data_IF_429594449315
#
_entry.id   IF_429594449315
#
_cell.length_a   1.000
_cell.length_b   1.000
_cell.length_c   1.000
_cell.angle_alpha   90.00
_cell.angle_beta   90.00
_cell.angle_gamma   90.00
#
_symmetry.space_group_name_H-M   'P 1'
#
loop_
_entity.id
_entity.type
_entity.pdbx_description
1 polymer ?
#
# COMPACT_ATOMS: atom_id res chain seq x y z
N UNK A 1 -17.69 45.44 -76.54
CA UNK A 1 -18.79 46.87 -76.13
C UNK A 1 -19.27 45.69 -74.87
N UNK A 2 -19.21 47.03 -73.53
CA UNK A 2 -19.98 48.01 -73.39
C UNK A 2 -21.91 47.68 -74.00
N UNK A 3 -22.60 47.22 -73.30
CA UNK A 3 -23.24 48.68 -71.89
C UNK A 3 -23.97 47.85 -70.81
N UNK A 4 -23.96 49.14 -69.98
CA UNK A 4 -24.22 49.20 -68.32
C UNK A 4 -25.69 49.13 -68.55
N UNK A 5 -26.11 48.85 -66.85
CA UNK A 5 -26.81 50.09 -66.68
C UNK A 5 -27.43 49.60 -64.88
N UNK A 6 -26.50 50.05 -64.01
CA UNK A 6 -26.81 51.05 -62.76
C UNK A 6 -28.60 50.33 -61.92
N UNK A 7 -28.11 49.83 -60.97
CA UNK A 7 -29.09 49.88 -59.49
C UNK A 7 -28.30 49.37 -58.43
N UNK A 8 -27.89 50.98 -57.53
CA UNK A 8 -27.33 50.86 -56.09
C UNK A 8 -28.84 50.40 -54.77
N UNK A 9 -27.96 49.78 -53.72
CA UNK A 9 -28.57 49.82 -52.53
C UNK A 9 -27.77 49.02 -51.66
N UNK A 10 -26.82 49.24 -50.64
CA UNK A 10 -26.67 48.41 -49.66
C UNK A 10 -27.52 47.58 -48.60
N UNK A 11 -27.50 46.68 -48.45
CA UNK A 11 -27.35 45.80 -47.17
C UNK A 11 -26.47 44.62 -46.67
N UNK A 12 -26.35 44.60 -45.54
CA UNK A 12 -25.51 43.64 -45.27
C UNK A 12 -25.64 42.33 -45.51
N UNK A 13 -24.16 41.75 -45.98
CA UNK A 13 -24.30 40.01 -45.75
C UNK A 13 -24.49 39.17 -44.74
N UNK A 14 -25.73 39.07 -44.61
CA UNK A 14 -25.61 37.85 -43.37
C UNK A 14 -24.54 36.89 -43.26
N UNK A 15 -23.76 36.67 -42.40
CA UNK A 15 -22.79 35.36 -42.37
C UNK A 15 -23.74 34.99 -41.46
N UNK A 16 -24.23 33.50 -42.06
CA UNK A 16 -24.37 32.43 -40.95
C UNK A 16 -23.07 32.00 -40.06
N UNK A 17 -23.14 32.14 -39.12
CA UNK A 17 -22.40 31.60 -37.48
C UNK A 17 -22.92 30.59 -37.96
N UNK A 18 -21.54 29.58 -37.99
CA UNK A 18 -21.35 28.02 -37.59
C UNK A 18 -22.03 28.13 -35.95
N UNK A 19 -22.62 27.58 -35.64
CA UNK A 19 -22.99 27.51 -34.11
C UNK A 19 -22.03 26.76 -33.39
N UNK A 20 -20.81 27.19 -33.04
CA UNK A 20 -19.72 26.33 -32.22
C UNK A 20 -20.45 26.36 -30.45
N UNK A 21 -21.00 25.85 -30.18
CA UNK A 21 -21.07 24.57 -29.24
C UNK A 21 -20.05 24.57 -28.74
N UNK A 22 -18.93 25.86 -28.00
CA UNK A 22 -18.25 25.43 -27.02
C UNK A 22 -18.65 24.08 -26.17
N UNK A 23 -17.85 23.11 -26.06
CA UNK A 23 -17.85 21.97 -25.16
C UNK A 23 -17.01 22.59 -23.94
N UNK A 24 -17.79 22.48 -22.75
CA UNK A 24 -16.60 23.28 -21.62
C UNK A 24 -16.11 22.39 -21.05
N UNK A 25 -14.65 22.20 -21.53
CA UNK A 25 -13.32 21.85 -21.27
C UNK A 25 -13.21 22.68 -20.36
N UNK A 26 -12.91 22.75 -19.27
CA UNK A 26 -12.10 23.26 -18.55
C UNK A 26 -10.31 22.88 -18.83
N UNK A 27 -9.78 24.18 -18.66
CA UNK A 27 -8.81 24.64 -19.16
C UNK A 27 -7.75 24.26 -18.12
N UNK A 28 -6.56 24.03 -18.58
CA UNK A 28 -5.58 23.93 -17.21
C UNK A 28 -5.11 24.44 -15.96
N UNK A 29 -5.42 25.91 -16.25
CA UNK A 29 -5.65 27.28 -15.37
C UNK A 29 -6.32 26.21 -14.36
N UNK A 30 -7.44 25.30 -13.88
CA UNK A 30 -8.04 25.24 -13.01
C UNK A 30 -7.12 24.04 -12.24
N UNK A 31 -6.37 23.38 -12.78
CA UNK A 31 -5.00 22.34 -11.75
C UNK A 31 -4.26 23.04 -11.21
N UNK A 32 -3.54 23.91 -12.10
CA UNK A 32 -2.69 25.00 -11.09
C UNK A 32 -3.26 25.66 -10.06
N UNK A 33 -4.50 26.11 -10.20
CA UNK A 33 -5.22 27.00 -9.10
C UNK A 33 -5.38 25.47 -7.59
N UNK A 34 -5.95 24.41 -8.05
CA UNK A 34 -5.86 23.56 -7.10
C UNK A 34 -4.70 23.11 -6.72
N UNK A 35 -3.59 23.04 -7.29
CA UNK A 35 -2.36 22.90 -6.79
C UNK A 35 -1.92 23.59 -5.60
N UNK A 36 -2.29 25.38 -6.16
CA UNK A 36 -1.88 26.18 -5.11
C UNK A 36 -2.49 25.92 -3.87
N UNK A 37 -3.92 25.30 -4.22
CA UNK A 37 -4.83 25.68 -2.67
C UNK A 37 -4.30 24.40 -1.92
N UNK A 38 -4.13 23.30 -2.38
CA UNK A 38 -3.91 22.26 -1.84
C UNK A 38 -2.16 22.25 -0.99
N UNK A 39 -1.59 23.40 -1.09
CA UNK A 39 -0.39 23.50 -0.44
C UNK A 39 0.51 22.20 -0.17
N UNK A 40 0.65 21.39 -1.21
CA UNK A 40 1.53 20.51 -1.58
C UNK A 40 2.79 20.57 -2.15
N UNK A 41 3.73 21.16 -0.68
CA UNK A 41 5.35 21.04 -0.74
C UNK A 41 5.89 19.68 -1.91
N UNK A 42 6.33 19.34 -2.38
CA UNK A 42 6.31 18.30 -3.89
C UNK A 42 7.94 18.27 -3.30
N UNK A 43 8.93 19.69 -2.64
CA UNK A 43 10.26 19.60 -2.17
C UNK A 43 10.41 19.21 -0.85
N UNK A 44 9.74 19.37 0.24
CA UNK A 44 9.70 18.98 2.00
C UNK A 44 8.85 17.00 2.23
N UNK A 45 10.05 16.33 2.20
CA UNK A 45 9.82 15.29 2.73
C UNK A 45 10.22 15.72 3.89
N UNK A 46 8.71 15.83 4.45
CA UNK A 46 9.19 16.31 5.94
C UNK A 46 9.32 14.49 6.72
N UNK A 47 9.74 14.55 7.65
CA UNK A 47 10.41 13.15 8.02
C UNK A 47 9.02 12.44 9.21
N UNK A 48 7.92 12.73 8.57
CA UNK A 48 6.88 11.76 9.18
C UNK A 48 5.90 10.52 8.55
N UNK A 49 6.55 10.77 7.19
CA UNK A 49 6.29 9.64 6.57
C UNK A 49 6.64 8.19 7.37
N UNK A 50 7.38 8.10 8.16
CA UNK A 50 8.70 7.42 8.24
C UNK A 50 7.79 6.18 9.78
N UNK A 51 6.38 6.86 9.72
CA UNK A 51 5.39 6.11 10.48
C UNK A 51 3.97 5.34 9.45
N UNK A 52 4.07 5.16 8.49
CA UNK A 52 2.62 4.74 8.29
C UNK A 52 2.88 3.07 8.41
N UNK A 53 1.69 2.84 8.30
CA UNK A 53 1.24 0.75 8.46
C UNK A 53 0.76 0.12 7.59
N UNK A 54 0.76 0.68 5.89
CA UNK A 54 -0.20 0.13 4.97
C UNK A 54 0.65 0.01 3.71
N UNK A 55 0.86 -0.74 3.04
CA UNK A 55 1.42 -1.52 1.50
C UNK A 55 0.60 -0.80 0.61
N UNK A 56 -0.85 -0.47 0.55
CA UNK A 56 -1.29 0.59 -0.81
C UNK A 56 -0.92 1.39 -1.32
N UNK A 57 -0.15 2.10 -0.70
CA UNK A 57 0.45 3.86 -0.68
C UNK A 57 1.98 3.08 -1.50
N UNK A 58 2.54 2.52 -1.56
CA UNK A 58 3.53 2.26 -2.20
C UNK A 58 2.82 1.14 -3.00
N UNK A 59 1.97 1.06 -3.89
CA UNK A 59 1.57 0.58 -4.54
C UNK A 59 1.40 1.25 -6.16
N UNK A 60 2.19 2.28 -5.81
CA UNK A 60 2.14 3.44 -7.19
C UNK A 60 3.88 3.68 -7.30
N UNK A 61 4.45 3.40 -8.09
CA UNK A 61 5.26 3.69 -8.81
C UNK A 61 5.63 5.61 -9.14
N UNK A 62 6.98 6.03 -8.64
CA UNK A 62 7.58 7.39 -8.45
C UNK A 62 7.71 7.59 -10.01
N UNK A 63 7.48 6.98 -11.05
CA UNK A 63 7.95 7.35 -11.98
C UNK A 63 6.39 8.26 -12.70
N UNK A 64 5.33 8.45 -11.73
CA UNK A 64 4.36 9.37 -12.25
C UNK A 64 4.80 10.80 -11.46
N UNK A 65 5.69 10.95 -10.74
CA UNK A 65 5.56 12.23 -10.34
C UNK A 65 6.81 13.32 -10.89
N UNK A 66 7.69 12.95 -12.27
CA UNK A 66 7.86 13.52 -12.95
C UNK A 66 7.04 14.33 -13.83
N UNK A 67 6.29 15.27 -13.82
CA UNK A 67 5.62 16.10 -13.85
C UNK A 67 6.03 16.84 -15.01
N UNK A 68 5.97 16.10 -16.26
CA UNK A 68 6.35 16.79 -17.19
C UNK A 68 5.15 17.24 -17.84
N UNK A 69 5.56 18.71 -18.83
CA UNK A 69 4.40 19.39 -19.83
C UNK A 69 3.73 18.11 -20.54
N UNK A 70 3.86 17.28 -20.72
CA UNK A 70 3.07 16.27 -21.57
C UNK A 70 2.42 15.21 -20.81
N UNK A 71 2.04 15.05 -19.38
CA UNK A 71 1.12 13.68 -18.81
C UNK A 71 -0.31 14.79 -18.92
N UNK A 72 -0.86 13.33 -19.08
CA UNK A 72 -2.47 13.65 -19.41
C UNK A 72 -3.15 13.75 -18.18
N UNK A 73 -3.74 14.70 -17.98
CA UNK A 73 -4.69 14.93 -16.89
C UNK A 73 -4.90 13.95 -15.83
N UNK A 74 -6.06 13.34 -16.64
CA UNK A 74 -6.45 11.79 -15.38
C UNK A 74 -4.62 11.48 -14.99
N UNK A 75 -3.61 11.61 -15.59
CA UNK A 75 -2.32 11.00 -15.07
C UNK A 75 -1.75 11.79 -13.65
N UNK A 76 -2.36 13.18 -13.56
CA UNK A 76 -1.75 14.24 -12.51
C UNK A 76 -3.17 13.59 -11.47
N UNK A 77 -3.86 13.59 -11.71
CA UNK A 77 -5.09 13.15 -10.98
C UNK A 77 -4.65 11.72 -9.65
N UNK A 78 -4.00 10.93 -10.62
CA UNK A 78 -3.86 9.79 -10.20
C UNK A 78 -2.38 10.02 -9.21
N UNK A 79 -1.50 10.90 -9.80
CA UNK A 79 -0.44 10.83 -8.85
C UNK A 79 -0.60 11.76 -7.74
N UNK A 80 -1.81 12.77 -7.82
CA UNK A 80 -1.98 13.67 -6.41
C UNK A 80 -2.65 12.96 -5.69
N UNK A 81 -3.31 12.28 -5.88
CA UNK A 81 -4.21 10.85 -5.42
C UNK A 81 -2.95 9.95 -4.35
N UNK A 82 -2.35 9.49 -4.57
CA UNK A 82 -0.97 8.93 -4.31
C UNK A 82 0.48 9.79 -3.48
N UNK A 83 0.08 11.00 -3.99
CA UNK A 83 1.12 11.89 -2.87
C UNK A 83 0.03 12.64 -1.56
N UNK A 84 -1.58 12.63 -1.69
CA UNK A 84 -2.22 12.74 -0.51
C UNK A 84 -2.32 11.36 0.30
N UNK A 85 -2.07 10.43 -0.02
CA UNK A 85 -2.14 8.91 0.60
C UNK A 85 -0.39 8.92 1.64
N UNK A 86 0.52 9.53 0.71
CA UNK A 86 2.12 9.44 1.34
C UNK A 86 2.16 10.40 1.87
N UNK A 87 2.36 11.30 1.87
CA UNK A 87 2.27 12.86 2.88
C UNK A 87 1.18 13.11 4.04
N UNK A 88 1.17 12.59 5.41
CA UNK A 88 0.43 12.68 6.21
C UNK A 88 -0.78 12.16 6.39
N UNK A 89 -1.14 11.63 5.14
CA UNK A 89 -2.87 10.82 5.17
C UNK A 89 -3.53 12.11 5.57
N UNK A 90 -3.40 12.47 4.52
CA UNK A 90 -4.38 13.37 4.10
C UNK A 90 -5.53 13.33 3.58
N UNK A 91 -6.93 12.77 3.80
CA UNK A 91 -7.67 11.66 3.52
C UNK A 91 -8.20 12.47 3.22
N UNK A 92 -9.01 13.67 3.40
CA UNK A 92 -9.91 14.90 3.03
C UNK A 92 -9.26 15.41 1.10
N UNK A 93 -8.00 15.41 1.07
CA UNK A 93 -7.48 15.93 0.12
C UNK A 93 -7.70 14.86 -1.05
N UNK A 94 -7.27 13.43 -0.80
CA UNK A 94 -7.64 12.27 -1.39
C UNK A 94 -9.00 12.31 -2.01
N UNK A 95 -10.04 12.27 -0.72
CA UNK A 95 -10.98 12.75 -1.22
C UNK A 95 -11.96 13.13 -1.83
N UNK A 96 -11.22 14.30 -1.95
CA UNK A 96 -11.17 15.72 -3.25
C UNK A 96 -10.85 15.28 -4.50
N UNK A 97 -9.90 14.43 -4.96
CA UNK A 97 -9.42 14.06 -5.96
C UNK A 97 -10.45 13.13 -6.72
N UNK A 98 -11.02 12.29 -5.58
CA UNK A 98 -11.77 11.12 -5.84
C UNK A 98 -13.18 11.84 -6.57
N UNK A 99 -13.66 13.16 -5.83
CA UNK A 99 -14.79 14.06 -6.21
C UNK A 99 -14.24 14.51 -7.31
N UNK A 100 -13.28 15.45 -7.84
CA UNK A 100 -12.96 15.78 -8.93
C UNK A 100 -12.96 14.71 -10.20
N UNK A 101 -12.62 13.37 -10.25
CA UNK A 101 -12.75 12.49 -11.15
C UNK A 101 -14.04 11.64 -11.22
N UNK A 102 -14.65 12.09 -10.46
CA UNK A 102 -16.14 11.52 -10.54
C UNK A 102 -17.12 12.65 -11.36
N UNK A 103 -16.81 14.37 -11.52
CA UNK A 103 -17.34 15.37 -11.72
C UNK A 103 -16.63 15.38 -13.42
N UNK A 104 -15.60 14.73 -13.99
CA UNK A 104 -15.09 14.70 -15.46
C UNK A 104 -16.11 13.98 -16.14
N UNK A 105 -17.69 14.34 -16.64
CA UNK A 105 -18.52 13.74 -16.93
C UNK A 105 -18.51 13.10 -18.73
N UNK A 106 -18.38 11.46 -18.80
CA UNK A 106 -18.36 11.12 -20.11
C UNK A 106 -16.75 10.41 -20.25
N UNK A 107 -15.69 10.80 -19.47
CA UNK A 107 -14.36 9.94 -19.30
C UNK A 107 -15.01 8.57 -18.26
N UNK A 108 -15.29 7.49 -19.05
CA UNK A 108 -15.08 6.17 -18.24
C UNK A 108 -13.64 5.65 -17.84
N UNK A 109 -12.62 6.10 -18.23
CA UNK A 109 -11.34 5.75 -16.69
C UNK A 109 -11.21 6.53 -15.95
N UNK A 110 -11.54 7.88 -16.03
CA UNK A 110 -11.32 8.42 -14.51
C UNK A 110 -12.55 8.08 -13.82
N UNK A 111 -13.90 7.86 -14.30
CA UNK A 111 -14.78 7.01 -13.49
C UNK A 111 -14.25 6.00 -12.97
N UNK A 112 -13.70 4.53 -13.79
CA UNK A 112 -12.66 3.55 -13.14
C UNK A 112 -11.81 3.64 -12.24
N UNK A 113 -11.31 4.59 -12.00
CA UNK A 113 -10.10 5.26 -11.56
C UNK A 113 -10.60 5.83 -9.89
N UNK A 114 -11.66 6.50 -10.26
CA UNK A 114 -12.78 6.88 -8.85
C UNK A 114 -12.96 5.77 -8.17
N UNK A 115 -14.05 4.79 -8.84
CA UNK A 115 -14.04 3.52 -8.12
C UNK A 115 -12.69 3.16 -7.01
N UNK A 116 -11.74 3.05 -8.24
CA UNK A 116 -10.44 2.31 -7.59
C UNK A 116 -10.13 3.10 -6.13
N UNK A 117 -10.01 4.19 -6.59
CA UNK A 117 -9.75 4.63 -5.33
C UNK A 117 -10.49 5.08 -4.32
N UNK A 118 -11.90 5.24 -4.46
CA UNK A 118 -13.08 4.95 -2.98
C UNK A 118 -12.74 3.82 -2.53
N UNK A 119 -12.39 2.65 -3.55
CA UNK A 119 -12.03 1.06 -2.81
C UNK A 119 -10.69 1.54 -2.10
N UNK A 120 -9.21 2.20 -2.25
CA UNK A 120 -8.29 2.63 -1.49
C UNK A 120 -8.72 3.41 -0.50
N UNK A 121 -9.63 4.19 -0.45
CA UNK A 121 -9.97 5.05 0.88
C UNK A 121 -10.99 4.43 1.80
N UNK A 122 -11.68 3.48 1.81
CA UNK A 122 -12.15 2.27 2.11
C UNK A 122 -11.01 1.85 3.01
N UNK A 123 -10.09 1.11 2.72
CA UNK A 123 -8.87 0.30 3.17
C UNK A 123 -8.66 1.32 4.32
N UNK A 124 -7.85 2.11 3.96
CA UNK A 124 -7.12 3.01 4.50
C UNK A 124 -7.67 3.80 5.51
N UNK A 125 -8.58 3.93 5.62
CA UNK A 125 -9.64 5.20 6.63
C UNK A 125 -10.52 4.71 7.27
N UNK A 126 -11.86 3.72 6.57
CA UNK A 126 -12.93 2.91 7.28
C UNK A 126 -12.07 1.72 7.71
N UNK A 127 -11.27 0.91 7.41
CA UNK A 127 -11.02 -0.17 7.23
C UNK A 127 -11.83 -1.36 6.91
N UNK A 128 -12.85 -0.72 5.79
CA UNK A 128 -13.92 -1.69 5.42
C UNK A 128 -13.77 -2.04 4.36
N UNK A 129 -12.99 -3.46 4.14
CA UNK A 129 -12.81 -4.40 3.69
C UNK A 129 -13.72 -5.06 2.76
N UNK A 130 -15.36 -4.99 2.70
CA UNK A 130 -16.47 -5.18 1.71
C UNK A 130 -16.76 -4.14 1.43
N UNK A 131 -16.90 -2.66 1.74
CA UNK A 131 -17.13 -1.53 1.10
C UNK A 131 -15.55 -1.90 -0.16
N UNK A 132 -14.32 -1.64 0.32
CA UNK A 132 -13.27 -1.62 -0.84
C UNK A 132 -13.43 -2.76 -1.62
N UNK A 133 -13.97 -4.15 -1.47
CA UNK A 133 -14.26 -5.18 -2.37
C UNK A 133 -15.58 -4.82 -3.57
N UNK A 134 -16.38 -3.95 -3.10
CA UNK A 134 -17.91 -3.75 -4.01
C UNK A 134 -16.62 -3.16 -5.04
N UNK A 135 -16.17 -1.92 -4.46
CA UNK A 135 -15.23 -0.67 -5.41
C UNK A 135 -14.49 -1.84 -6.69
N UNK A 136 -13.76 -2.37 -6.27
CA UNK A 136 -13.02 -2.86 -7.19
C UNK A 136 -13.81 -4.07 -7.68
N UNK A 137 -14.62 -5.23 -7.36
CA UNK A 137 -15.45 -5.84 -7.88
C UNK A 137 -15.89 -4.80 -9.87
N UNK A 138 -16.60 -3.67 -9.25
CA UNK A 138 -17.19 -2.70 -10.00
C UNK A 138 -16.22 -2.40 -11.40
N UNK A 139 -15.54 -1.73 -10.67
CA UNK A 139 -14.08 -1.31 -11.50
C UNK A 139 -13.92 -2.34 -12.86
N UNK A 140 -13.69 -3.75 -11.98
CA UNK A 140 -13.58 -5.41 -13.13
C UNK A 140 -14.56 -5.89 -13.88
N UNK A 141 -16.02 -5.15 -13.27
CA UNK A 141 -17.38 -5.81 -14.01
C UNK A 141 -16.98 -4.88 -15.97
N UNK A 142 -16.49 -3.63 -15.24
CA UNK A 142 -16.35 -2.55 -16.44
C UNK A 142 -14.93 -2.94 -17.09
N UNK A 143 -14.67 -3.73 -17.61
CA UNK A 143 -13.41 -4.39 -18.36
C UNK A 143 -12.06 -3.52 -18.35
N UNK A 144 -11.81 -3.00 -17.59
CA UNK A 144 -10.58 -1.60 -17.11
C UNK A 144 -9.38 -2.15 -17.99
N UNK A 145 -8.44 -0.87 -17.87
CA UNK A 145 -7.28 -0.86 -18.30
C UNK A 145 -6.26 -2.30 -18.20
N UNK A 146 -5.32 -2.88 -19.28
CA UNK A 146 -4.76 -3.79 -18.47
C UNK A 146 -3.74 -3.89 -17.33
N UNK A 147 -3.57 -2.48 -17.42
CA UNK A 147 -2.63 -1.96 -16.02
C UNK A 147 -3.48 -1.64 -14.89
N UNK A 148 -4.53 -0.95 -14.77
CA UNK A 148 -5.70 -0.65 -14.07
C UNK A 148 -6.36 -2.21 -13.43
N UNK A 149 -6.41 -3.37 -14.23
CA UNK A 149 -6.86 -5.09 -13.89
C UNK A 149 -5.91 -5.19 -13.05
N UNK A 150 -4.80 -5.03 -13.28
CA UNK A 150 -3.53 -6.28 -12.85
C UNK A 150 -3.53 -5.57 -11.08
N UNK A 151 -3.67 -3.93 -11.02
CA UNK A 151 -3.81 -3.02 -9.75
C UNK A 151 -4.56 -3.63 -8.98
N UNK A 152 -6.08 -3.58 -9.45
CA UNK A 152 -7.73 -3.88 -8.86
C UNK A 152 -7.41 -5.33 -8.33
N UNK A 153 -6.68 -6.51 -9.54
CA UNK A 153 -6.64 -7.56 -8.81
C UNK A 153 -5.89 -8.27 -7.48
N UNK A 154 -5.02 -7.27 -7.06
CA UNK A 154 -3.62 -7.03 -6.12
C UNK A 154 -4.60 -6.84 -4.79
N UNK A 155 -4.97 -5.38 -5.13
CA UNK A 155 -5.72 -4.99 -4.14
C UNK A 155 -7.36 -5.76 -3.44
N UNK A 156 -7.88 -6.65 -4.27
CA UNK A 156 -8.59 -7.30 -4.01
C UNK A 156 -8.50 -8.35 -3.44
N UNK A 157 -7.33 -8.77 -3.91
CA UNK A 157 -6.45 -10.07 -2.81
C UNK A 157 -6.45 -9.08 -1.62
N UNK A 158 -5.56 -8.69 -1.33
CA UNK A 158 -5.55 -7.51 0.08
C UNK A 158 -7.33 -7.76 1.01
N UNK A 159 -8.09 -7.09 0.21
CA UNK A 159 -9.52 -7.10 0.98
C UNK A 159 -9.58 -8.51 1.71
N UNK A 160 -9.89 -9.38 0.33
CA UNK A 160 -9.96 -10.59 0.96
C UNK A 160 -9.37 -11.24 2.05
N UNK A 161 -8.07 -10.78 2.05
CA UNK A 161 -6.79 -11.82 2.65
C UNK A 161 -7.40 -11.44 4.00
N UNK A 162 -7.50 -9.53 4.19
CA UNK A 162 -8.17 -9.02 5.67
C UNK A 162 -9.10 -9.32 5.59
N UNK A 163 -10.46 -10.51 4.98
CA UNK A 163 -11.69 -11.14 5.35
C UNK A 163 -11.46 -12.36 6.15
N UNK A 164 -10.04 -12.87 5.81
CA UNK A 164 -9.69 -14.61 5.92
C UNK A 164 -10.52 -15.18 4.55
N UNK A 165 -10.77 -14.29 3.46
CA UNK A 165 -11.03 -15.35 2.32
C UNK A 165 -9.86 -15.56 1.83
N UNK A 166 -9.01 -16.50 1.90
CA UNK A 166 -7.54 -17.14 1.58
C UNK A 166 -8.02 -17.36 0.26
N UNK A 167 -8.91 -18.44 -0.28
CA UNK A 167 -8.70 -19.32 -1.94
C UNK A 167 -9.51 -17.85 -2.77
N UNK A 168 -10.14 -17.04 -2.30
CA UNK A 168 -10.38 -15.74 -3.63
C UNK A 168 -9.35 -14.81 -3.35
N UNK A 169 -8.54 -14.62 -2.18
CA UNK A 169 -7.49 -14.28 -2.36
C UNK A 169 -6.10 -14.38 -2.94
N UNK A 170 -6.40 -15.53 -3.17
CA UNK A 170 -4.89 -16.34 -4.23
C UNK A 170 -5.44 -16.40 -5.27
N UNK A 171 -6.78 -16.79 -5.66
CA UNK A 171 -7.10 -16.39 -6.79
C UNK A 171 -6.93 -15.24 -7.73
N UNK A 172 -7.31 -14.04 -6.80
CA UNK A 172 -6.92 -12.51 -7.11
C UNK A 172 -5.57 -12.33 -7.55
N UNK A 173 -4.89 -12.48 -6.69
CA UNK A 173 -3.45 -12.93 -6.75
C UNK A 173 -3.07 -13.65 -8.45
N UNK A 174 -3.43 -14.79 -7.90
CA UNK A 174 -3.11 -15.60 -9.53
C UNK A 174 -3.80 -14.21 -10.89
N UNK A 175 -4.40 -14.29 -10.80
CA UNK A 175 -5.09 -12.92 -11.40
C UNK A 175 -4.59 -11.86 -12.05
N UNK A 176 -3.82 -11.32 -10.85
CA UNK A 176 -2.98 -10.04 -11.03
C UNK A 176 -1.35 -10.68 -11.51
N UNK A 177 -0.84 -11.71 -11.12
CA UNK A 177 0.62 -12.27 -11.62
C UNK A 177 0.20 -12.63 -13.06
N UNK A 178 -0.45 -13.14 -13.16
CA UNK A 178 -0.78 -13.31 -15.03
C UNK A 178 -0.94 -11.71 -15.62
N UNK A 179 -1.39 -11.36 -15.27
CA UNK A 179 -1.30 -9.77 -16.02
C UNK A 179 0.11 -8.83 -15.71
N UNK A 180 0.15 -9.47 -14.75
CA UNK A 180 1.98 -7.90 -14.48
C UNK A 180 2.87 -8.90 -15.53
N UNK A 181 2.88 -10.28 -15.48
CA UNK A 181 3.68 -10.86 -16.34
C UNK A 181 3.35 -10.48 -17.67
N UNK A 182 2.35 -10.22 -18.45
CA UNK A 182 1.67 -9.66 -19.47
C UNK A 182 1.99 -8.29 -19.71
N UNK A 183 2.30 -7.35 -18.86
CA UNK A 183 2.38 -5.83 -19.07
C UNK A 183 3.76 -5.85 -18.82
N UNK A 184 5.09 -6.49 -18.20
CA UNK A 184 6.32 -7.02 -17.96
C UNK A 184 6.49 -6.04 -17.07
N UNK A 185 5.52 -5.91 -16.37
CA UNK A 185 6.22 -4.98 -15.22
C UNK A 185 6.83 -5.58 -13.77
N UNK A 186 8.37 -6.10 -13.53
CA UNK A 186 8.87 -6.96 -12.95
C UNK A 186 8.32 -6.26 -11.35
N UNK A 187 8.43 -5.13 -11.15
CA UNK A 187 8.21 -4.70 -9.32
C UNK A 187 6.69 -5.12 -8.86
N UNK A 188 5.79 -4.99 -9.95
CA UNK A 188 4.52 -4.98 -9.90
C UNK A 188 4.60 -6.14 -9.56
N UNK A 189 4.72 -7.24 -10.48
CA UNK A 189 5.13 -8.70 -11.00
C UNK A 189 5.44 -9.18 -8.88
N UNK A 190 6.09 -8.86 -8.96
CA UNK A 190 7.08 -9.25 -7.63
C UNK A 190 6.34 -8.48 -6.01
N UNK A 191 5.50 -7.40 -6.36
CA UNK A 191 4.34 -7.24 -5.25
C UNK A 191 3.52 -8.21 -5.24
N UNK A 192 2.87 -8.74 -5.95
CA UNK A 192 1.98 -9.47 -6.81
C UNK A 192 2.20 -11.19 -6.06
N UNK A 193 3.36 -11.58 -6.41
CA UNK A 193 4.01 -12.84 -5.84
C UNK A 193 4.18 -12.66 -4.36
N UNK A 194 4.62 -11.62 -3.85
CA UNK A 194 4.79 -11.33 -2.23
C UNK A 194 3.41 -11.37 -1.45
N UNK A 195 2.43 -10.63 -2.03
CA UNK A 195 1.23 -10.98 -1.58
C UNK A 195 0.29 -12.29 -1.76
N UNK A 196 0.97 -12.81 -2.72
CA UNK A 196 0.33 -14.25 -2.51
C UNK A 196 0.93 -15.37 -1.84
N UNK A 197 2.20 -15.07 -1.04
CA UNK A 197 3.08 -15.53 -0.32
C UNK A 197 2.45 -15.36 0.93
N UNK A 198 2.69 -13.52 0.99
CA UNK A 198 1.42 -13.40 2.63
C UNK A 198 0.64 -14.25 2.88
N UNK A 199 -0.47 -14.35 2.13
CA UNK A 199 -1.86 -15.01 1.85
C UNK A 199 -1.17 -16.62 2.66
N UNK A 200 -0.26 -17.74 1.78
CA UNK A 200 -0.14 -18.72 1.98
C UNK A 200 0.24 -18.67 3.57
N UNK A 201 1.51 -17.62 4.15
CA UNK A 201 1.15 -17.90 5.61
C UNK A 201 0.13 -17.65 6.32
N UNK A 202 -0.68 -16.47 6.03
CA UNK A 202 -1.65 -15.76 7.09
C UNK A 202 -2.61 -17.19 6.98
N UNK A 203 -3.01 -18.10 5.99
CA UNK A 203 -4.06 -19.34 5.91
C UNK A 203 -3.04 -20.43 6.81
N UNK A 204 -2.36 -20.16 6.98
CA UNK A 204 -1.70 -21.14 7.84
C UNK A 204 -1.57 -21.23 9.65
N UNK A 205 -1.20 -19.66 9.48
CA UNK A 205 -1.25 -19.49 11.08
C UNK A 205 -2.64 -19.42 11.77
N UNK A 206 -3.68 -19.24 10.57
CA UNK A 206 -5.22 -19.30 11.06
C UNK A 206 -5.64 -20.87 11.27
N UNK A 207 -5.06 -21.58 11.27
CA UNK A 207 -5.30 -23.13 11.06
C UNK A 207 -5.87 -23.64 9.58
N UNK A 208 -5.64 -23.05 8.86
CA UNK A 208 -5.50 -23.13 7.40
C UNK A 208 -4.56 -24.71 6.74
N UNK A 209 -4.71 -24.73 5.54
CA UNK A 209 -3.87 -25.05 5.12
C UNK A 209 -2.43 -26.30 5.01
N UNK A 210 -1.91 -26.68 4.93
CA UNK A 210 -0.67 -27.73 5.43
C UNK A 210 0.37 -26.83 4.94
N UNK A 211 1.46 -27.28 5.55
CA UNK A 211 3.08 -27.48 5.22
C UNK A 211 3.82 -27.04 3.95
N UNK A 212 3.14 -27.70 3.18
CA UNK A 212 3.16 -27.42 1.57
C UNK A 212 3.42 -26.30 1.42
N UNK A 213 1.80 -25.51 1.94
CA UNK A 213 1.84 -23.84 1.42
C UNK A 213 3.08 -22.83 2.00
N UNK A 214 4.12 -23.58 2.91
CA UNK A 214 4.66 -22.83 3.50
C UNK A 214 6.09 -22.76 2.31
N UNK A 215 6.12 -24.04 1.98
CA UNK A 215 7.14 -24.02 0.61
C UNK A 215 6.86 -23.29 -0.30
N UNK A 216 5.65 -23.36 -0.57
CA UNK A 216 5.44 -22.35 -1.99
C UNK A 216 5.22 -21.10 -1.47
N UNK A 217 4.87 -20.86 0.23
CA UNK A 217 5.23 -19.44 -0.19
C UNK A 217 6.63 -18.64 -0.11
N UNK A 218 7.46 -19.36 0.36
CA UNK A 218 9.20 -19.61 0.05
C UNK A 218 9.48 -19.37 -0.96
N UNK A 219 8.70 -20.14 -2.36
CA UNK A 219 9.15 -20.18 -3.51
C UNK A 219 9.11 -18.51 -3.94
N UNK A 220 7.77 -18.44 -3.75
CA UNK A 220 7.08 -17.29 -4.19
C UNK A 220 8.07 -16.01 -3.77
N UNK A 221 8.37 -16.01 -2.60
CA UNK A 221 9.25 -15.02 -1.85
C UNK A 221 10.65 -14.67 -2.74
N UNK A 222 11.06 -16.27 -2.90
CA UNK A 222 12.40 -16.10 -4.02
C UNK A 222 12.17 -15.57 -5.15
N UNK A 223 11.04 -16.49 -6.09
CA UNK A 223 10.54 -15.72 -7.51
C UNK A 223 10.50 -14.04 -7.26
N UNK A 224 9.94 -13.44 -6.00
CA UNK A 224 9.42 -11.55 -6.32
C UNK A 224 11.38 -11.04 -5.87
N UNK A 225 12.11 -11.57 -5.28
CA UNK A 225 13.67 -11.54 -5.23
C UNK A 225 14.08 -11.46 -6.27
N UNK A 226 14.22 -12.48 -7.26
CA UNK A 226 14.50 -12.53 -8.41
C UNK A 226 14.08 -11.57 -9.06
N UNK A 227 12.76 -11.19 -9.14
CA UNK A 227 12.13 -10.28 -10.11
C UNK A 227 13.13 -8.51 -9.71
N UNK A 228 12.47 -8.39 -8.55
CA UNK A 228 13.02 -7.23 -8.15
C UNK A 228 14.89 -7.06 -8.59
N UNK A 229 15.79 -8.20 -8.22
CA UNK A 229 17.23 -7.65 -8.25
C UNK A 229 17.53 -7.94 -10.07
N UNK A 230 16.54 -8.35 -10.78
CA UNK A 230 16.78 -7.82 -12.47
C UNK A 230 15.87 -6.07 -12.80
N UNK A 231 15.72 -5.73 -11.67
CA UNK A 231 15.53 -4.65 -12.03
C UNK A 231 16.21 -3.49 -11.90
N UNK A 232 16.69 -1.65 -12.55
CA UNK A 232 17.40 -1.01 -11.76
C UNK A 232 17.01 -0.15 -10.98
N UNK A 233 17.91 -0.46 -9.87
CA UNK A 233 17.51 0.26 -8.87
C UNK A 233 18.01 1.67 -9.23
N UNK A 234 18.18 2.24 -9.94
CA UNK A 234 18.59 3.87 -10.33
C UNK A 234 16.74 4.70 -11.46
N UNK A 235 16.31 3.46 -11.40
CA UNK A 235 14.70 3.74 -12.34
C UNK A 235 13.55 3.56 -11.55
N UNK A 236 13.23 2.72 -9.95
CA UNK A 236 12.60 2.53 -9.20
C UNK A 236 13.28 3.13 -7.69
N UNK A 237 13.11 4.02 -6.94
CA UNK A 237 13.84 4.85 -5.41
C UNK A 237 13.22 3.35 -4.59
N UNK A 238 11.76 2.92 -4.71
CA UNK A 238 11.36 2.84 -3.88
C UNK A 238 11.63 0.76 -3.66
N UNK A 239 12.60 0.43 -4.69
CA UNK A 239 12.94 -0.74 -5.02
C UNK A 239 13.63 -1.55 -3.50
N UNK A 240 14.63 -0.83 -3.22
CA UNK A 240 15.10 -1.04 -1.75
C UNK A 240 14.25 -1.71 -0.61
N UNK A 241 12.94 -0.83 -0.57
CA UNK A 241 11.68 -1.22 0.00
C UNK A 241 10.99 -2.30 -0.50
N UNK A 242 10.62 -2.82 -1.16
CA UNK A 242 10.20 -3.82 -1.91
C UNK A 242 11.21 -5.33 -1.37
N UNK A 243 12.29 -4.70 -1.36
CA UNK A 243 13.10 -6.21 -1.00
C UNK A 243 13.14 -6.52 0.44
N UNK A 244 13.40 -5.36 0.95
CA UNK A 244 13.18 -5.15 2.22
C UNK A 244 11.96 -5.55 3.04
N UNK A 245 10.65 -5.84 2.66
CA UNK A 245 9.47 -6.19 2.82
C UNK A 245 9.38 -7.64 2.28
N UNK A 246 9.73 -8.07 1.19
CA UNK A 246 10.28 -9.63 0.67
C UNK A 246 11.32 -10.39 1.91
N UNK A 247 12.27 -10.00 2.03
CA UNK A 247 12.63 -10.51 3.62
C UNK A 247 11.68 -10.97 4.52
N UNK A 248 11.21 -9.61 4.55
CA UNK A 248 10.20 -10.08 5.96
C UNK A 248 9.08 -11.32 5.90
N UNK A 249 8.65 -11.33 4.70
CA UNK A 249 7.75 -12.35 4.08
C UNK A 249 8.49 -13.49 4.40
N UNK A 250 9.55 -14.01 3.59
CA UNK A 250 10.18 -15.34 3.56
C UNK A 250 10.90 -15.63 4.80
N UNK A 251 11.22 -14.48 5.62
CA UNK A 251 11.73 -15.11 7.57
C UNK A 251 10.45 -15.41 8.04
N UNK A 252 9.20 -14.94 8.22
CA UNK A 252 8.10 -15.03 8.31
C UNK A 252 7.77 -16.61 7.68
N UNK A 253 7.60 -16.85 6.61
CA UNK A 253 7.39 -18.22 6.32
C UNK A 253 8.55 -19.17 6.72
N UNK A 254 9.93 -19.26 6.68
CA UNK A 254 10.51 -20.05 7.49
C UNK A 254 10.57 -20.15 9.08
N UNK A 255 10.11 -19.53 9.42
CA UNK A 255 9.80 -19.58 10.90
C UNK A 255 8.52 -19.86 11.67
N UNK A 256 7.33 -20.12 10.92
CA UNK A 256 6.00 -20.69 10.47
C UNK A 256 6.57 -22.31 9.89
N UNK A 257 7.63 -22.61 9.30
CA UNK A 257 7.84 -23.97 8.90
C UNK A 257 8.83 -24.33 9.93
N UNK A 258 9.32 -23.90 11.28
CA UNK A 258 10.49 -24.53 12.01
C UNK A 258 11.69 -24.48 11.47
N UNK A 259 11.88 -23.77 10.62
CA UNK A 259 13.12 -23.37 10.15
C UNK A 259 14.00 -22.25 10.67
N UNK A 260 14.52 -21.75 11.75
CA UNK A 260 14.69 -21.20 12.41
C UNK A 260 15.88 -20.24 12.47
N UNK A 261 16.95 -20.93 11.58
CA UNK A 261 18.21 -20.03 11.41
C UNK A 261 17.70 -19.68 10.11
N UNK A 262 17.22 -20.02 9.30
CA UNK A 262 17.20 -19.17 7.98
C UNK A 262 16.44 -18.41 7.54
N UNK A 263 15.11 -18.26 9.22
CA UNK A 263 14.49 -17.09 9.53
C UNK A 263 15.14 -16.18 10.01
N UNK A 264 15.94 -16.34 10.99
CA UNK A 264 16.95 -15.74 11.80
C UNK A 264 17.99 -14.43 10.02
N UNK A 265 18.32 -15.37 9.76
CA UNK A 265 19.10 -14.66 8.66
C UNK A 265 18.21 -13.89 7.36
N UNK A 266 17.17 -14.34 7.33
CA UNK A 266 15.93 -13.53 6.50
C UNK A 266 16.02 -12.08 7.01
N UNK A 267 15.41 -12.35 8.70
CA UNK A 267 15.57 -11.03 8.98
C UNK A 267 16.17 -9.97 9.80
N UNK A 268 17.86 -10.82 9.39
CA UNK A 268 19.02 -9.79 9.70
C UNK A 268 18.96 -9.07 8.67
N UNK A 269 18.53 -9.39 7.33
CA UNK A 269 18.79 -8.79 5.78
C UNK A 269 18.00 -7.86 5.68
N UNK A 270 16.26 -7.95 6.62
CA UNK A 270 15.52 -7.08 6.83
C UNK A 270 16.18 -6.31 7.46
N UNK A 271 16.66 -5.81 8.76
CA UNK A 271 17.06 -5.26 9.73
C UNK A 271 17.86 -4.09 9.32
N UNK A 272 18.99 -4.65 8.28
CA UNK A 272 20.12 -4.39 7.74
C UNK A 272 19.46 -3.28 6.68
N UNK A 273 18.73 -3.94 5.79
CA UNK A 273 18.22 -2.59 4.84
C UNK A 273 17.19 -1.72 5.69
N UNK A 274 16.29 -2.04 6.35
CA UNK A 274 15.37 -0.98 7.43
C UNK A 274 16.50 0.16 7.84
N UNK A 275 17.39 -0.44 8.58
CA UNK A 275 18.49 0.83 9.03
C UNK A 275 18.87 1.53 8.08
N UNK A 276 19.72 0.80 6.66
CA UNK A 276 20.30 1.66 6.07
C UNK A 276 19.15 2.34 4.89
N UNK A 277 18.10 2.52 4.64
CA UNK A 277 17.14 3.14 4.10
C UNK A 277 16.57 4.05 5.54
N UNK A 278 16.61 4.28 6.46
CA UNK A 278 15.93 4.96 7.32
C UNK A 278 14.39 3.97 7.83
N UNK A 279 13.99 3.07 7.64
CA UNK A 279 12.56 2.61 7.88
C UNK A 279 12.20 2.49 9.12
N UNK A 280 12.29 3.68 9.75
CA UNK A 280 12.54 3.23 11.25
C UNK A 280 11.10 2.52 12.08
N UNK A 281 10.12 2.07 11.39
CA UNK A 281 8.89 1.29 11.76
C UNK A 281 9.39 -0.33 11.42
N UNK A 282 10.37 -0.59 10.07
CA UNK A 282 10.42 -1.65 10.17
C UNK A 282 11.89 -2.03 10.81
N UNK A 283 12.30 -1.43 11.18
CA UNK A 283 13.57 -1.87 12.26
C UNK A 283 12.95 -1.87 13.58
N UNK A 284 12.21 -1.81 14.22
CA UNK A 284 11.28 -2.21 15.48
C UNK A 284 10.56 -3.71 15.00
N UNK A 285 10.14 -3.69 14.29
CA UNK A 285 9.41 -5.04 13.84
C UNK A 285 10.45 -5.89 13.33
N UNK A 286 11.31 -5.83 12.60
CA UNK A 286 12.76 -6.49 12.91
C UNK A 286 13.43 -6.95 13.60
N UNK A 287 13.21 -6.10 14.55
CA UNK A 287 13.54 -6.73 15.86
C UNK A 287 13.00 -7.64 16.95
N UNK A 288 11.43 -7.00 16.57
CA UNK A 288 10.37 -8.14 17.31
C UNK A 288 10.43 -9.58 16.27
N UNK A 289 10.55 -9.65 15.04
CA UNK A 289 10.60 -10.77 14.40
C UNK A 289 12.13 -11.33 15.07
N UNK A 290 12.94 -10.87 14.79
CA UNK A 290 14.40 -11.92 15.18
C UNK A 290 14.23 -12.26 16.70
N UNK A 291 13.57 -11.61 17.46
CA UNK A 291 13.47 -11.50 18.47
C UNK A 291 12.52 -12.79 19.09
N UNK A 292 11.14 -13.17 18.16
CA UNK A 292 10.59 -14.08 17.85
C UNK A 292 11.12 -15.47 17.35
N UNK A 293 12.52 -15.25 16.32
CA UNK A 293 13.26 -16.23 16.14
C UNK A 293 13.85 -17.09 17.01
N UNK A 294 14.64 -16.02 17.40
CA UNK A 294 15.49 -16.51 18.78
C UNK A 294 14.80 -17.19 19.92
N UNK A 295 13.74 -16.90 20.38
CA UNK A 295 12.78 -17.40 21.17
C UNK A 295 12.94 -18.72 20.69
N UNK A 296 12.06 -19.11 19.76
CA UNK A 296 11.64 -20.32 19.28
C UNK A 296 12.68 -21.45 19.18
N UNK A 297 14.02 -20.48 18.60
CA UNK A 297 15.44 -21.98 18.17
C UNK A 297 16.09 -21.89 19.98
N UNK A 298 15.12 -21.18 21.08
CA UNK A 298 15.47 -22.01 22.18
C UNK A 298 16.64 -20.69 22.91
N UNK A 299 17.16 -19.38 21.80
CA UNK A 299 18.43 -18.60 22.39
C UNK A 299 17.60 -17.46 22.54
N UNK A 300 17.28 -17.58 24.14
CA UNK A 300 16.80 -17.41 25.09
C UNK A 300 17.56 -15.63 25.55
N UNK A 301 18.64 -15.38 25.58
CA UNK A 301 19.52 -14.20 25.72
C UNK A 301 19.37 -13.42 24.87
N UNK A 302 19.45 -13.85 23.42
CA UNK A 302 19.17 -12.75 22.33
C UNK A 302 17.57 -12.63 22.20
N UNK A 303 17.03 -13.31 22.41
CA UNK A 303 15.58 -13.00 22.18
C UNK A 303 15.10 -11.88 23.11
N UNK A 304 15.97 -11.66 24.72
CA UNK A 304 15.72 -11.14 25.73
C UNK A 304 16.18 -9.58 24.79
N UNK A 305 17.17 -10.01 24.43
CA UNK A 305 18.05 -8.26 23.88
C UNK A 305 17.15 -7.49 22.72
N UNK A 306 16.63 -8.48 21.75
CA UNK A 306 15.97 -7.93 20.45
C UNK A 306 14.36 -7.36 21.08
N UNK A 307 13.91 -8.18 21.87
CA UNK A 307 13.06 -8.05 22.37
C UNK A 307 12.54 -6.42 23.47
N UNK A 308 13.84 -6.37 23.75
CA UNK A 308 14.21 -4.96 24.74
C UNK A 308 14.28 -3.86 23.67
N UNK A 309 14.87 -4.12 22.33
CA UNK A 309 15.26 -3.07 21.45
C UNK A 309 13.62 -2.87 21.07
N UNK A 310 12.67 -3.84 20.46
CA UNK A 310 11.79 -3.48 19.75
C UNK A 310 10.75 -2.87 20.89
N UNK A 311 10.60 -3.60 22.60
CA UNK A 311 10.17 -2.39 23.19
C UNK A 311 10.24 -1.08 23.24
N UNK A 312 11.64 -0.65 23.26
CA UNK A 312 12.22 0.71 23.40
C UNK A 312 11.40 1.50 22.40
N UNK A 313 11.87 0.66 21.43
CA UNK A 313 11.16 1.29 19.65
C UNK A 313 9.23 1.58 19.96
N UNK A 314 9.11 1.04 20.24
CA UNK A 314 7.61 0.98 20.09
C UNK A 314 6.91 1.73 21.48
N UNK A 315 7.56 2.24 22.51
CA UNK A 315 7.40 2.89 23.37
C UNK A 315 8.14 4.09 22.77
N UNK A 316 8.66 4.43 22.13
CA UNK A 316 9.31 6.26 21.67
C UNK A 316 8.57 6.37 20.73
N UNK A 317 7.75 5.64 20.06
CA UNK A 317 6.72 5.95 19.07
C UNK A 317 5.10 5.57 19.08
N UNK A 318 5.02 5.44 20.66
CA UNK A 318 3.59 5.52 21.09
C UNK A 318 2.92 4.89 20.33
N UNK A 319 2.93 3.55 19.89
CA UNK A 319 2.48 2.57 19.56
C UNK A 319 2.08 1.50 20.22
N UNK A 320 1.06 1.52 20.96
CA UNK A 320 0.41 0.85 21.66
C UNK A 320 -0.30 -0.34 21.59
N UNK A 321 -0.51 -0.61 20.42
CA UNK A 321 -0.65 -1.81 19.67
C UNK A 321 0.41 -2.99 19.58
N UNK A 322 1.48 -2.34 18.95
CA UNK A 322 3.16 -3.10 18.83
C UNK A 322 3.41 -3.42 20.05
N UNK A 323 3.36 -2.63 20.51
CA UNK A 323 4.07 -2.53 22.41
C UNK A 323 2.79 -3.64 23.16
N UNK A 324 1.95 -3.42 23.33
CA UNK A 324 1.65 -4.55 23.96
C UNK A 324 1.52 -6.05 23.81
N UNK A 325 1.77 -6.27 22.57
CA UNK A 325 2.23 -7.61 21.86
C UNK A 325 3.51 -7.80 21.94
N UNK A 326 4.38 -7.33 21.87
CA UNK A 326 6.08 -7.39 22.42
C UNK A 326 6.27 -7.45 24.04
N UNK A 327 5.24 -6.64 24.77
CA UNK A 327 5.17 -7.06 26.40
C UNK A 327 4.90 -8.53 26.69
N UNK A 328 3.63 -8.94 26.13
CA UNK A 328 3.22 -10.42 26.51
C UNK A 328 4.25 -11.31 25.63
N UNK A 329 5.14 -10.81 25.07
CA UNK A 329 6.23 -12.20 24.65
C UNK A 329 7.52 -12.11 25.37
N UNK A 330 7.60 -10.92 25.53
CA UNK A 330 8.71 -10.51 26.76
C UNK A 330 8.15 -11.09 28.34
N UNK A 331 7.04 -11.10 28.53
CA UNK A 331 6.24 -11.80 30.11
C UNK A 331 6.36 -13.47 30.09
N UNK A 332 6.24 -13.96 28.87
CA UNK A 332 6.72 -15.38 28.34
C UNK A 332 7.63 -15.91 28.13
N UNK A 333 9.00 -14.73 27.87
CA UNK A 333 10.17 -15.20 28.02
C UNK A 333 10.83 -14.75 29.14
N UNK A 334 10.30 -14.33 30.25
CA UNK A 334 10.79 -13.82 31.62
C UNK A 334 10.17 -14.98 32.57
N UNK A 335 9.17 -15.57 32.07
CA UNK A 335 8.63 -16.77 32.86
C UNK A 335 9.05 -17.95 32.36
N UNK A 336 9.58 -18.16 31.45
CA UNK A 336 10.51 -19.35 30.66
C UNK A 336 12.11 -19.32 31.40
N UNK A 337 12.25 -17.75 31.62
CA UNK A 337 13.74 -17.77 32.51
C UNK A 337 13.22 -18.41 33.91
N UNK A 338 12.56 -18.02 34.53
CA UNK A 338 12.13 -18.15 36.13
C UNK A 338 12.29 -17.22 36.54
N UNK A 339 11.80 -15.97 36.16
CA UNK A 339 12.04 -14.37 36.57
C UNK A 339 10.53 -13.82 36.42
N UNK A 340 9.67 -13.98 37.16
CA UNK A 340 8.32 -14.45 37.64
C UNK A 340 7.89 -13.14 38.48
N UNK A 341 8.60 -12.21 38.89
CA UNK A 341 8.42 -10.80 39.29
C UNK A 341 8.37 -10.10 38.23
N UNK A 342 9.34 -10.06 36.54
CA UNK A 342 9.45 -9.34 35.64
C UNK A 342 8.35 -9.91 34.70
N UNK A 343 7.89 -11.35 34.92
CA UNK A 343 6.64 -11.77 33.73
C UNK A 343 5.32 -11.07 34.15
N UNK A 344 5.31 -10.99 35.48
CA UNK A 344 3.76 -10.72 36.14
C UNK A 344 4.10 -9.02 35.69
N UNK A 345 4.70 -7.93 35.59
CA UNK A 345 4.98 -7.13 35.66
C UNK A 345 4.56 -6.71 34.25
N UNK A 346 5.37 -7.41 33.12
CA UNK A 346 5.30 -7.47 31.66
C UNK A 346 3.67 -7.40 31.42
N UNK A 347 3.08 -8.71 31.69
CA UNK A 347 2.18 -9.51 31.51
C UNK A 347 0.84 -8.11 32.13
N UNK A 348 1.02 -7.44 33.13
CA UNK A 348 0.02 -6.40 33.69
C UNK A 348 0.28 -5.37 33.19
N UNK A 349 1.52 -4.66 32.54
CA UNK A 349 1.88 -3.32 31.08
C UNK A 349 0.96 -3.79 29.89
N UNK A 350 1.35 -5.27 29.75
CA UNK A 350 0.47 -5.51 28.20
C UNK A 350 -1.01 -5.47 28.44
N UNK A 351 -1.91 -5.91 29.45
CA UNK A 351 -3.06 -5.77 29.87
C UNK A 351 -3.49 -4.83 29.72
N UNK A 352 -2.81 -3.44 30.85
CA UNK A 352 -3.45 -2.23 30.91
C UNK A 352 -3.49 -1.57 29.51
N UNK A 353 -2.39 -1.74 28.56
CA UNK A 353 -2.07 -1.39 27.33
C UNK A 353 -3.17 -2.10 26.39
N UNK A 354 -4.00 -2.94 26.68
CA UNK A 354 -4.25 -3.61 25.63
C UNK A 354 -6.09 -3.20 25.53
N UNK A 355 -6.77 -2.99 27.16
CA UNK A 355 -7.70 -2.17 27.79
C UNK A 355 -7.51 -0.89 27.00
N UNK A 356 -6.86 0.28 27.18
CA UNK A 356 -6.78 1.42 26.19
C UNK A 356 -7.06 1.44 24.83
N UNK A 357 -6.35 0.27 24.07
CA UNK A 357 -6.71 -0.01 22.87
C UNK A 357 -8.23 0.11 22.37
N UNK A 358 -8.82 -0.98 23.23
CA UNK A 358 -9.77 -1.40 22.76
C UNK A 358 -10.79 -0.51 23.41
N UNK A 359 -10.52 0.34 24.42
CA UNK A 359 -11.54 1.53 24.58
C UNK A 359 -11.13 2.24 23.50
N UNK A 360 -10.47 2.41 22.95
CA UNK A 360 -10.22 3.68 21.82
C UNK A 360 -11.08 2.92 20.76
N UNK A 361 -10.90 1.92 20.43
CA UNK A 361 -11.80 1.29 19.58
C UNK A 361 -13.29 1.39 19.35
N UNK A 362 -13.52 1.30 20.84
CA UNK A 362 -15.50 1.36 21.10
C UNK A 362 -15.90 2.79 20.86
N UNK A 363 -14.96 3.56 20.90
CA UNK A 363 -15.09 4.88 21.06
C UNK A 363 -15.49 5.55 19.75
N UNK A 364 -14.80 5.12 19.01
CA UNK A 364 -15.00 5.81 17.13
C UNK A 364 -16.20 4.94 16.86
N UNK A 365 -16.73 3.81 17.39
CA UNK A 365 -18.26 2.94 16.73
C UNK A 365 -19.77 3.38 17.36
N UNK A 366 -19.72 4.44 18.26
CA UNK A 366 -20.75 4.86 18.73
C UNK A 366 -20.95 6.53 18.44
#
# INVERSE_FOLDING_TARGET
MLVDMKGSARRKRGRLRSSNRKSPWIEGEDIDLFLSDLKIDSRKGTGLAKKTRTICVWLYDSRFTAMTKQTSELEQYIALFFAALDAERQFDQAKAVVTQLQSLAGNREATLWAHYFSGILAEEQARDWAEAERHYLDVLAQQPTPLLNAQVYLSLSIAYDKQGRWPESLRACQASIVKWRQVGDNVKLALALRQMAVVYCNSVDYGGYTTANLQKAKDLCLQALDCLSATNTKANPSQPFFVAVTWQVLGRAYCTHGEYERAIACYTQYLQMAQKHSYDFHVGFAQWSLADSYHLSGEKAQALRYYTDALTYFQATDDHYNLFQVLARLGVLYQQLGQLAQALDAFSQSLALLETVRSGVSTEAA
#
